data_IF_582304216770
#
_entry.id   IF_582304216770
#
_cell.length_a   1.000
_cell.length_b   1.000
_cell.length_c   1.000
_cell.angle_alpha   90.00
_cell.angle_beta   90.00
_cell.angle_gamma   90.00
#
_symmetry.space_group_name_H-M   'P 1'
#
loop_
_entity.id
_entity.type
_entity.pdbx_description
1 polymer ?
#
# COMPACT_ATOMS: atom_id res chain seq x y z
N UNK A 1 -21.30 3.61 2.77
CA UNK A 1 -20.01 3.93 1.79
C UNK A 1 -18.87 2.60 1.74
N UNK A 2 -18.17 2.64 1.06
CA UNK A 2 -17.30 2.59 0.63
C UNK A 2 -16.25 2.88 2.01
N UNK A 3 -15.23 1.80 2.26
CA UNK A 3 -13.78 2.52 3.18
C UNK A 3 -12.90 2.07 2.25
N UNK A 4 -11.81 3.11 2.09
CA UNK A 4 -10.51 3.12 1.16
C UNK A 4 -9.66 3.35 2.63
N UNK A 5 -8.59 2.05 3.17
CA UNK A 5 -7.94 2.24 3.36
C UNK A 5 -6.23 2.40 3.01
N UNK A 6 -5.62 3.98 3.47
CA UNK A 6 -4.07 4.15 3.16
C UNK A 6 -3.34 3.63 3.89
N UNK A 7 -2.28 2.77 3.67
CA UNK A 7 -1.25 2.49 4.65
C UNK A 7 0.16 3.00 4.09
N UNK A 8 0.81 3.71 4.90
CA UNK A 8 1.96 4.15 4.96
C UNK A 8 2.88 4.05 5.91
N UNK A 9 4.20 4.52 5.69
CA UNK A 9 5.39 3.90 6.19
C UNK A 9 5.39 2.60 7.17
N UNK A 10 5.74 1.75 6.61
CA UNK A 10 5.64 0.20 7.01
C UNK A 10 7.34 0.11 6.79
N UNK A 11 8.09 0.88 6.63
CA UNK A 11 9.77 1.07 6.09
C UNK A 11 9.97 2.62 7.01
N UNK A 12 10.92 2.63 7.27
CA UNK A 12 10.81 3.88 8.09
C UNK A 12 11.91 4.90 7.39
N UNK A 13 12.18 4.90 6.32
CA UNK A 13 12.72 5.67 4.81
C UNK A 13 11.41 5.95 4.46
N UNK A 14 10.48 5.41 4.21
CA UNK A 14 9.74 5.31 3.19
C UNK A 14 8.58 6.33 2.81
N UNK A 15 8.96 7.85 2.62
CA UNK A 15 8.08 8.46 3.39
C UNK A 15 7.18 9.59 2.13
N UNK A 16 7.16 9.17 0.94
CA UNK A 16 6.72 9.74 -0.23
C UNK A 16 5.19 9.41 -0.36
N UNK A 17 4.93 8.35 0.27
CA UNK A 17 3.60 8.02 0.55
C UNK A 17 2.53 8.28 1.74
N UNK A 18 3.19 8.54 2.82
CA UNK A 18 2.76 9.42 3.63
C UNK A 18 2.34 11.30 3.34
N UNK A 19 3.60 11.50 2.86
CA UNK A 19 2.88 13.20 2.40
C UNK A 19 2.05 12.55 1.16
N UNK A 20 1.79 11.90 0.57
CA UNK A 20 0.71 11.96 -0.64
C UNK A 20 -0.68 11.80 0.27
N UNK A 21 -1.00 10.75 1.22
CA UNK A 21 -1.69 10.70 1.74
C UNK A 21 -2.28 11.74 3.07
N UNK A 22 -1.55 12.41 3.61
CA UNK A 22 -1.99 13.45 4.39
C UNK A 22 -2.23 14.59 3.65
N UNK A 23 -1.89 14.83 2.50
CA UNK A 23 -2.35 16.01 1.56
C UNK A 23 -3.26 15.50 0.83
N UNK A 24 -3.45 14.47 0.76
CA UNK A 24 -5.15 13.43 -0.11
C UNK A 24 -6.05 13.66 1.17
N UNK A 25 -5.78 13.54 2.04
CA UNK A 25 -7.01 13.41 2.94
C UNK A 25 -7.16 15.47 3.16
N UNK A 26 -6.52 15.78 3.34
CA UNK A 26 -6.79 17.61 3.60
C UNK A 26 -7.62 18.14 2.11
N UNK A 27 -6.70 17.62 1.10
CA UNK A 27 -7.62 17.89 -0.48
C UNK A 27 -9.05 17.36 -0.92
N UNK A 28 -9.52 16.61 0.46
CA UNK A 28 -10.79 15.46 -0.04
C UNK A 28 -12.14 16.86 0.49
N UNK A 29 -12.81 16.36 -0.69
CA UNK A 29 -14.16 17.33 -0.84
C UNK A 29 -15.11 16.96 0.35
N UNK A 30 -15.15 16.91 1.53
CA UNK A 30 -16.11 15.70 2.55
C UNK A 30 -17.66 15.68 1.85
N UNK A 31 -17.98 16.96 1.46
CA UNK A 31 -19.62 17.02 1.46
C UNK A 31 -19.72 16.25 0.04
N UNK A 32 -18.91 15.96 -0.79
CA UNK A 32 -18.72 14.73 -1.84
C UNK A 32 -18.17 13.61 -1.66
N UNK A 33 -17.95 13.11 -0.38
CA UNK A 33 -17.38 12.10 -0.09
C UNK A 33 -18.29 10.69 0.11
N UNK A 34 -18.16 9.92 -0.72
CA UNK A 34 -19.61 8.86 -0.45
C UNK A 34 -19.34 7.68 0.37
N UNK A 35 -18.17 8.08 1.62
CA UNK A 35 -17.89 6.82 1.91
C UNK A 35 -16.81 7.35 3.09
N UNK A 36 -15.68 6.36 3.12
CA UNK A 36 -14.73 6.49 4.08
C UNK A 36 -12.62 6.49 3.91
N UNK A 37 -12.54 7.63 3.91
CA UNK A 37 -11.09 7.19 3.82
C UNK A 37 -9.85 7.26 5.09
N UNK A 38 -9.86 5.98 5.78
CA UNK A 38 -9.02 5.60 6.70
C UNK A 38 -6.91 6.07 6.13
N UNK A 39 -6.51 6.34 7.07
CA UNK A 39 -4.87 6.56 6.59
C UNK A 39 -4.24 6.09 8.22
N UNK A 40 -3.57 5.32 7.68
CA UNK A 40 -2.42 4.48 8.79
C UNK A 40 -0.92 5.46 8.23
N UNK A 41 -0.87 6.85 8.97
CA UNK A 41 -0.06 7.76 8.35
C UNK A 41 1.39 7.27 8.78
N UNK A 42 2.01 6.58 9.53
CA UNK A 42 3.00 5.40 10.31
C UNK A 42 3.01 4.23 10.89
N UNK A 43 2.81 3.27 10.34
CA UNK A 43 2.18 2.02 10.45
C UNK A 43 3.53 1.24 11.12
N UNK A 44 5.00 1.61 11.08
CA UNK A 44 5.95 1.57 12.02
C UNK A 44 6.80 2.65 12.55
N UNK A 45 6.31 3.37 13.93
CA UNK A 45 7.04 4.32 13.99
C UNK A 45 8.28 4.07 15.05
N UNK A 46 8.68 3.10 15.32
CA UNK A 46 10.24 2.53 15.55
C UNK A 46 11.15 2.29 14.53
N UNK A 47 10.40 1.93 13.22
CA UNK A 47 11.46 1.91 12.01
C UNK A 47 11.80 3.66 11.40
N UNK A 48 10.64 4.66 11.88
CA UNK A 48 10.53 6.00 11.42
C UNK A 48 11.40 6.72 12.38
N UNK A 49 11.66 6.47 13.64
CA UNK A 49 12.50 6.65 14.72
C UNK A 49 14.32 6.81 14.12
N UNK A 50 14.56 5.75 13.47
CA UNK A 50 15.68 5.27 12.69
C UNK A 50 15.85 5.48 11.38
N UNK A 51 14.85 5.92 10.76
CA UNK A 51 14.63 5.87 9.21
C UNK A 51 15.58 4.46 8.54
N UNK A 52 15.28 3.60 9.09
CA UNK A 52 15.65 2.17 8.76
C UNK A 52 14.49 1.35 8.03
N UNK A 53 14.72 0.43 7.10
CA UNK A 53 13.57 -0.75 7.08
C UNK A 53 13.09 -1.49 7.87
N UNK A 54 13.53 -1.92 9.59
CA UNK A 54 13.18 -2.90 10.01
C UNK A 54 13.13 -1.89 11.38
N UNK A 55 12.84 -2.11 12.55
CA UNK A 55 12.38 -1.57 14.16
C UNK A 55 13.76 -2.61 14.63
N UNK A 56 14.23 -1.18 15.33
CA UNK A 56 15.43 -1.62 16.55
C UNK A 56 15.22 -3.31 17.71
N UNK A 57 13.75 -2.93 17.88
CA UNK A 57 13.36 -3.97 19.09
C UNK A 57 13.21 -5.37 18.86
N UNK A 58 13.38 -5.67 17.43
CA UNK A 58 13.19 -6.82 17.51
C UNK A 58 13.64 -7.64 15.71
N UNK A 59 14.29 -6.48 15.01
CA UNK A 59 14.87 -6.81 13.74
C UNK A 59 14.08 -7.24 12.63
N UNK A 60 12.65 -7.66 13.24
CA UNK A 60 11.53 -8.14 12.27
C UNK A 60 11.26 -6.81 10.75
N UNK A 61 10.94 -7.24 9.76
CA UNK A 61 10.34 -6.47 8.72
C UNK A 61 8.76 -6.62 8.95
N UNK A 62 7.91 -5.24 9.17
CA UNK A 62 6.49 -5.14 9.32
C UNK A 62 5.95 -5.36 7.71
N UNK A 63 6.36 -5.70 7.16
CA UNK A 63 5.84 -5.92 5.32
C UNK A 63 5.95 -7.76 5.09
N UNK A 64 6.87 -8.04 6.46
CA UNK A 64 6.93 -9.43 6.13
C UNK A 64 6.03 -10.62 7.23
N UNK A 65 5.70 -9.69 8.43
CA UNK A 65 5.21 -10.00 9.57
C UNK A 65 3.33 -10.14 10.13
N UNK A 66 3.19 -9.44 8.41
CA UNK A 66 1.53 -9.79 8.53
C UNK A 66 0.90 -11.09 8.47
N UNK A 67 -0.21 -12.10 8.94
CA UNK A 67 -1.26 -10.92 9.58
C UNK A 67 -1.06 -10.80 11.24
N UNK A 68 0.27 -11.13 11.90
CA UNK A 68 0.48 -10.82 12.64
C UNK A 68 0.49 -11.97 14.14
N UNK A 69 1.05 -11.86 14.75
CA UNK A 69 0.51 -12.99 16.29
C UNK A 69 0.65 -11.99 17.71
N UNK A 70 -0.48 -11.72 17.66
CA UNK A 70 -0.85 -11.49 19.32
C UNK A 70 -0.25 -11.44 20.75
N UNK A 71 0.33 -12.62 20.46
CA UNK A 71 1.52 -12.52 21.51
C UNK A 71 2.62 -12.61 21.30
N UNK A 72 3.19 -12.34 20.00
CA UNK A 72 4.22 -12.38 18.95
C UNK A 72 5.16 -11.17 19.31
N UNK A 73 6.34 -10.94 19.03
CA UNK A 73 7.36 -9.61 19.08
C UNK A 73 6.31 -8.40 19.21
N UNK A 74 7.22 -7.27 19.03
CA UNK A 74 6.52 -5.88 18.80
C UNK A 74 5.95 -5.92 17.73
N UNK A 75 7.08 -6.09 16.43
CA UNK A 75 6.44 -6.26 15.00
C UNK A 75 5.19 -6.65 14.89
N UNK A 76 5.58 -8.06 15.20
CA UNK A 76 4.28 -9.52 15.30
C UNK A 76 2.94 -8.42 15.88
N UNK A 77 3.06 -7.88 17.04
CA UNK A 77 1.74 -7.39 17.40
C UNK A 77 1.17 -6.30 16.56
N UNK A 78 2.23 -5.28 16.19
CA UNK A 78 1.91 -4.16 15.43
C UNK A 78 1.28 -4.94 14.22
N UNK A 79 1.53 -5.40 13.70
CA UNK A 79 1.03 -6.02 12.23
C UNK A 79 -0.07 -7.09 12.64
N UNK A 80 -0.35 -7.50 14.07
CA UNK A 80 -1.61 -8.29 14.31
C UNK A 80 -3.01 -6.87 14.55
N UNK A 81 -2.37 -6.24 15.06
CA UNK A 81 -3.48 -5.56 15.40
C UNK A 81 -3.81 -4.15 14.37
N UNK A 82 -2.63 -3.55 13.24
CA UNK A 82 -3.17 -3.11 12.14
C UNK A 82 -3.84 -4.14 11.32
N UNK A 83 -3.68 -5.26 11.42
CA UNK A 83 -4.49 -6.33 10.41
C UNK A 83 -5.94 -6.51 10.51
N UNK A 84 -5.94 -6.66 12.06
CA UNK A 84 -7.36 -6.47 12.75
C UNK A 84 -7.98 -4.88 12.39
N UNK A 85 -7.49 -3.97 12.58
CA UNK A 85 -8.35 -3.30 11.89
C UNK A 85 -8.69 -2.72 10.96
N UNK A 86 -7.44 -3.22 9.73
CA UNK A 86 -7.52 -2.46 8.36
C UNK A 86 -9.03 -3.79 8.09
N UNK A 87 -8.43 -4.92 8.48
CA UNK A 87 -9.63 -6.30 7.76
C UNK A 87 -10.90 -6.08 8.10
N UNK A 88 -11.10 -5.58 9.40
CA UNK A 88 -12.30 -5.01 9.84
C UNK A 88 -12.92 -3.89 8.95
N UNK A 89 -12.32 -3.13 9.09
CA UNK A 89 -12.81 -1.58 8.19
C UNK A 89 -12.85 -1.72 6.52
N UNK A 90 -11.74 -2.03 6.05
CA UNK A 90 -11.40 -1.46 4.25
C UNK A 90 -12.28 -2.47 3.33
N UNK A 91 -13.02 -1.57 2.82
CA UNK A 91 -13.20 -2.56 1.09
C UNK A 91 -12.08 -2.70 0.26
N UNK A 92 -10.91 -1.95 0.10
CA UNK A 92 -10.08 -1.81 -0.48
C UNK A 92 -8.56 -0.57 0.51
N UNK A 93 -7.62 -1.43 -0.10
CA UNK A 93 -6.04 -1.19 0.92
C UNK A 93 -4.93 -0.48 -0.27
N UNK A 94 -4.50 0.73 -0.06
CA UNK A 94 -3.13 0.77 -0.71
C UNK A 94 -1.99 0.89 0.47
N UNK A 95 -1.18 0.02 -0.22
CA UNK A 95 -0.09 0.25 0.58
C UNK A 95 1.31 0.92 -0.01
N UNK A 96 1.67 2.03 0.49
CA UNK A 96 2.27 3.42 0.01
C UNK A 96 3.45 2.83 0.32
N UNK A 97 4.69 2.65 -0.31
CA UNK A 97 6.07 2.11 -0.36
C UNK A 97 6.62 3.61 -1.06
N UNK A 98 8.06 3.71 -0.96
CA UNK A 98 9.59 3.52 -1.46
C UNK A 98 10.43 2.86 -1.68
N UNK A 99 10.87 3.07 -2.94
CA UNK A 99 12.25 2.30 -2.57
C UNK A 99 13.30 2.56 -1.81
N UNK A 100 14.06 2.02 -1.19
CA UNK A 100 14.94 2.24 -0.19
C UNK A 100 15.99 3.35 -0.26
N UNK A 101 16.28 4.19 0.69
CA UNK A 101 16.99 5.21 0.77
C UNK A 101 18.06 5.57 -0.32
N UNK A 102 19.23 4.28 -0.38
CA UNK A 102 20.19 4.13 -1.32
C UNK A 102 19.63 4.03 -2.86
N UNK A 103 18.51 3.83 -2.91
CA UNK A 103 17.81 3.52 -4.60
C UNK A 103 17.37 4.93 -4.82
N UNK A 104 17.28 5.21 -6.56
CA UNK A 104 17.13 6.23 -6.91
C UNK A 104 16.06 5.37 -8.43
N UNK A 105 14.70 5.46 -8.50
CA UNK A 105 14.19 4.92 -9.32
C UNK A 105 12.45 6.06 -9.73
N UNK A 106 12.01 5.57 -10.81
CA UNK A 106 10.72 6.03 -11.11
C UNK A 106 9.61 5.34 -10.24
N UNK A 107 8.23 5.82 -10.12
CA UNK A 107 7.64 5.13 -9.63
C UNK A 107 6.89 4.22 -10.29
N UNK A 108 6.86 2.84 -9.71
CA UNK A 108 6.41 1.22 -9.70
C UNK A 108 5.52 0.57 -9.20
N UNK A 109 4.03 -0.05 -9.70
CA UNK A 109 3.71 -0.83 -9.04
C UNK A 109 3.75 -2.25 -8.45
N UNK A 110 3.45 -2.80 -7.50
CA UNK A 110 3.83 -4.25 -7.11
C UNK A 110 2.11 -4.53 -6.86
N UNK A 111 2.43 -5.88 -7.10
CA UNK A 111 0.66 -6.49 -7.58
C UNK A 111 1.27 -8.04 -7.00
N UNK A 112 0.46 -9.08 -6.71
CA UNK A 112 -0.26 -10.35 -6.13
C UNK A 112 -1.17 -10.68 -6.35
N UNK A 113 -1.42 -12.02 -7.01
CA UNK A 113 -3.23 -12.49 -6.91
C UNK A 113 -2.74 -13.79 -5.76
N UNK A 114 -4.01 -13.49 -4.98
CA UNK A 114 -4.30 -14.67 -3.79
C UNK A 114 -4.99 -16.08 -5.01
N UNK A 115 -4.52 -16.95 -4.21
CA UNK A 115 -5.49 -18.20 -4.83
C UNK A 115 -6.34 -18.00 -4.12
N UNK A 116 -7.11 -17.81 -3.01
CA UNK A 116 -8.52 -17.44 -2.03
C UNK A 116 -8.83 -15.98 -2.36
N UNK A 117 -10.28 -15.77 -2.11
CA UNK A 117 -10.63 -14.27 -1.58
C UNK A 117 -11.69 -14.05 -3.31
N UNK A 118 -11.18 -14.04 -4.03
CA UNK A 118 -11.76 -14.46 -5.10
C UNK A 118 -11.21 -12.63 -6.23
N UNK A 119 -10.91 -12.36 -5.71
CA UNK A 119 -10.08 -10.57 -6.28
C UNK A 119 -9.82 -11.14 -7.82
N UNK A 120 -9.83 -10.49 -8.63
CA UNK A 120 -10.23 -10.22 -9.97
C UNK A 120 -8.74 -9.46 -10.02
N UNK A 121 -7.43 -10.23 -11.20
CA UNK A 121 -6.59 -9.40 -11.71
C UNK A 121 -6.44 -8.19 -12.10
N UNK A 122 -7.43 -8.09 -13.13
CA UNK A 122 -7.97 -6.87 -13.76
C UNK A 122 -8.36 -5.86 -12.96
N UNK A 123 -8.97 -6.34 -11.56
CA UNK A 123 -9.27 -5.27 -10.64
C UNK A 123 -8.33 -4.71 -10.17
N UNK A 124 -7.37 -5.07 -9.54
CA UNK A 124 -6.15 -4.68 -9.23
C UNK A 124 -5.25 -3.96 -10.31
N UNK A 125 -5.40 -4.42 -11.81
CA UNK A 125 -4.88 -3.44 -12.54
C UNK A 125 -5.37 -2.43 -13.03
N UNK A 126 -6.50 -1.90 -13.20
CA UNK A 126 -7.31 -1.14 -12.85
C UNK A 126 -7.07 0.02 -12.00
N UNK A 127 -6.92 -0.68 -10.26
CA UNK A 127 -7.05 0.29 -9.26
C UNK A 127 -5.52 1.44 -9.18
N UNK A 128 -4.72 -0.04 -9.61
CA UNK A 128 -3.09 0.39 -9.49
C UNK A 128 -2.50 1.80 -10.71
N UNK A 129 -3.17 1.03 -12.27
CA UNK A 129 -3.06 2.07 -13.09
C UNK A 129 -3.32 3.29 -12.61
N UNK A 130 -4.92 3.82 -12.05
CA UNK A 130 -4.85 5.13 -11.45
C UNK A 130 -3.12 6.24 -10.81
N UNK A 131 -2.17 5.47 -10.40
CA UNK A 131 -0.61 5.65 -10.08
C UNK A 131 -0.35 6.33 -11.36
N UNK A 132 -0.72 5.94 -12.40
CA UNK A 132 0.47 5.95 -13.63
C UNK A 132 1.84 5.37 -13.35
N UNK A 133 2.05 4.34 -12.88
CA UNK A 133 3.47 4.05 -12.70
C UNK A 133 3.92 3.19 -14.05
N UNK A 134 5.20 3.45 -13.77
CA UNK A 134 5.71 3.34 -15.24
C UNK A 134 5.60 1.52 -15.67
N UNK A 135 5.52 0.78 -14.87
CA UNK A 135 5.22 -0.14 -15.04
C UNK A 135 4.34 -1.11 -13.57
N UNK A 136 3.91 -2.44 -13.64
CA UNK A 136 3.09 -3.29 -12.35
C UNK A 136 4.06 -4.26 -12.92
N UNK A 137 4.37 -4.68 -11.74
CA UNK A 137 5.37 -5.74 -11.24
C UNK A 137 4.42 -7.17 -10.92
N UNK A 138 4.36 -8.24 -11.11
CA UNK A 138 3.90 -9.30 -10.65
C UNK A 138 4.94 -10.03 -9.80
N UNK A 139 4.22 -10.14 -8.21
CA UNK A 139 5.24 -10.60 -7.49
C UNK A 139 4.26 -12.23 -7.10
N UNK A 140 4.76 -13.40 -7.52
CA UNK A 140 4.14 -15.02 -7.47
C UNK A 140 4.48 -15.24 -5.44
N UNK A 141 3.64 -15.07 -4.88
CA UNK A 141 3.72 -15.48 -3.60
C UNK A 141 4.33 -16.73 -3.45
N UNK A 142 4.29 -17.72 -4.34
CA UNK A 142 4.45 -19.05 -4.25
C UNK A 142 6.16 -19.32 -4.88
N UNK A 143 7.18 -18.23 -3.73
CA UNK A 143 8.34 -19.17 -4.86
C UNK A 143 8.73 -20.07 -4.34
N UNK A 144 9.75 -20.41 -5.21
CA UNK A 144 10.53 -21.84 -4.82
C UNK A 144 12.00 -21.65 -3.98
N UNK A 145 11.83 -22.57 -2.96
CA UNK A 145 13.08 -22.14 -2.16
C UNK A 145 14.27 -21.84 -2.92
N UNK A 146 14.70 -20.50 -2.01
CA UNK A 146 15.84 -20.14 -2.97
C UNK A 146 15.41 -18.77 -3.90
N UNK A 147 14.34 -18.55 -4.00
CA UNK A 147 13.73 -17.36 -5.01
C UNK A 147 14.08 -16.05 -4.07
N UNK A 148 14.31 -15.26 -4.27
CA UNK A 148 14.00 -13.80 -3.29
C UNK A 148 12.16 -13.16 -3.89
N UNK A 149 12.55 -12.49 -2.56
CA UNK A 149 13.09 -12.32 -1.19
C UNK A 149 11.92 -12.32 -0.29
N UNK A 150 12.09 -13.21 0.88
CA UNK A 150 10.88 -13.07 2.32
C UNK A 150 9.81 -13.57 1.62
N UNK A 151 9.07 -13.48 2.82
CA UNK A 151 7.68 -13.95 2.79
C UNK A 151 6.65 -12.93 2.42
N UNK A 152 6.55 -13.29 0.60
CA UNK A 152 5.79 -12.16 0.13
C UNK A 152 4.66 -12.31 0.66
N UNK A 153 4.21 -13.61 1.04
CA UNK A 153 2.59 -13.85 1.83
C UNK A 153 2.45 -13.36 3.21
N UNK A 154 3.35 -12.31 4.06
CA UNK A 154 3.42 -11.21 5.11
C UNK A 154 3.10 -10.44 4.87
N UNK A 155 2.87 -9.82 3.36
CA UNK A 155 2.75 -8.31 3.12
C UNK A 155 1.14 -8.28 3.38
N UNK A 156 0.99 -7.16 4.11
CA UNK A 156 -0.74 -6.98 4.44
C UNK A 156 -1.34 -6.81 3.16
N UNK A 157 -1.17 -6.62 1.80
CA UNK A 157 -1.43 -6.21 0.71
C UNK A 157 -2.38 -7.65 0.32
N UNK A 158 -1.36 -8.56 0.60
CA UNK A 158 -1.64 -10.17 0.20
C UNK A 158 -2.50 -10.78 1.04
N UNK A 159 -2.14 -10.27 2.52
CA UNK A 159 -3.03 -11.02 3.57
C UNK A 159 -4.43 -10.43 3.28
N UNK A 160 -4.78 -9.27 2.50
CA UNK A 160 -6.36 -9.02 2.26
C UNK A 160 -7.08 -9.23 1.11
N UNK A 161 -6.14 -9.37 0.01
CA UNK A 161 -6.29 -10.38 -0.81
C UNK A 161 -6.80 -11.47 -0.93
N UNK A 162 -6.13 -12.39 0.31
CA UNK A 162 -6.89 -13.90 0.62
C UNK A 162 -8.14 -13.58 1.65
N UNK A 163 -8.53 -12.64 2.17
CA UNK A 163 -9.61 -12.07 2.50
C UNK A 163 -10.76 -11.44 1.54
N UNK A 164 -10.29 -11.74 0.08
CA UNK A 164 -11.19 -11.08 -0.80
C UNK A 164 -11.49 -9.67 -0.89
N UNK A 165 -10.51 -8.72 -0.44
CA UNK A 165 -9.88 -7.26 -0.68
C UNK A 165 -9.16 -6.70 -1.47
N UNK A 166 -9.80 -6.04 -2.53
CA UNK A 166 -8.61 -5.58 -3.50
C UNK A 166 -7.50 -4.60 -2.61
N UNK A 167 -6.53 -5.21 -2.87
CA UNK A 167 -5.06 -4.66 -2.39
C UNK A 167 -4.10 -4.60 -3.31
N UNK A 168 -2.95 -3.29 -3.27
CA UNK A 168 -1.63 -3.70 -4.30
C UNK A 168 -0.62 -2.44 -3.15
N UNK A 169 0.40 -2.94 -3.77
CA UNK A 169 1.54 -1.92 -2.75
C UNK A 169 2.06 -1.00 -4.34
N UNK A 170 1.97 0.11 -3.77
CA UNK A 170 2.92 1.06 -4.74
C UNK A 170 4.41 1.86 -4.30
N UNK A 171 5.01 1.55 -5.01
CA UNK A 171 6.67 1.94 -5.04
C UNK A 171 7.04 3.87 -5.31
N UNK A 172 6.14 4.74 -4.74
CA UNK A 172 6.21 6.14 -5.02
C UNK A 172 7.75 6.63 -5.10
N UNK A 173 9.08 6.38 -6.13
CA UNK A 173 10.32 6.48 -6.28
C UNK A 173 11.42 6.57 -5.15
N UNK A 174 12.51 6.85 -4.99
CA UNK A 174 13.31 6.61 -4.09
C UNK A 174 12.73 6.86 -2.42
N UNK A 175 12.83 6.35 -1.17
CA UNK A 175 13.30 6.86 -0.34
C UNK A 175 14.31 7.86 0.55
N UNK A 176 14.16 8.10 1.36
CA UNK A 176 14.84 9.40 2.34
C UNK A 176 15.12 10.51 2.00
N UNK A 177 13.78 10.80 1.11
CA UNK A 177 13.77 12.74 0.73
C UNK A 177 12.11 12.79 0.36
N UNK A 178 12.16 13.76 0.48
CA UNK A 178 10.64 14.23 -0.07
C UNK A 178 10.54 14.94 -1.67
N UNK A 179 10.00 13.80 -2.63
CA UNK A 179 9.70 13.93 -3.88
C UNK A 179 7.99 14.70 -4.34
N UNK A 180 8.01 16.36 -5.00
CA UNK A 180 7.16 16.71 -5.17
C UNK A 180 6.22 15.84 -6.47
N UNK A 181 6.74 15.66 -7.21
CA UNK A 181 6.17 14.96 -8.43
C UNK A 181 5.50 13.68 -7.85
N UNK A 182 6.06 12.86 -7.14
CA UNK A 182 5.89 11.95 -6.96
C UNK A 182 4.42 11.62 -5.69
N UNK A 183 4.90 12.79 -4.78
CA UNK A 183 3.93 13.41 -4.08
C UNK A 183 2.34 13.36 -4.89
N UNK A 184 2.84 14.53 -5.83
CA UNK A 184 1.32 14.77 -6.43
C UNK A 184 0.72 13.42 -7.32
N UNK A 185 1.76 12.66 -8.34
CA UNK A 185 1.25 11.37 -8.86
C UNK A 185 0.73 11.02 -7.37
N UNK A 186 0.95 10.46 -6.30
CA UNK A 186 0.58 9.92 -5.08
C UNK A 186 -0.81 10.33 -5.20
N UNK A 187 -1.22 11.60 -4.88
CA UNK A 187 -2.45 11.68 -4.65
C UNK A 187 -3.59 12.13 -5.45
N UNK A 188 -3.02 11.73 -6.95
CA UNK A 188 -3.86 11.80 -8.59
C UNK A 188 -4.02 10.35 -8.04
N UNK A 189 -3.33 9.43 -8.03
CA UNK A 189 -3.95 7.84 -7.99
C UNK A 189 -4.46 7.55 -6.62
N UNK A 190 -4.27 7.99 -5.62
CA UNK A 190 -5.32 7.60 -4.41
C UNK A 190 -6.71 8.45 -5.10
N UNK A 191 -7.01 9.69 -5.64
CA UNK A 191 -8.89 10.48 -6.01
C UNK A 191 -9.14 9.15 -7.23
N UNK A 192 -7.90 8.58 -8.00
CA UNK A 192 -8.65 7.87 -9.03
C UNK A 192 -9.24 6.60 -8.41
N UNK A 193 -8.48 6.01 -7.47
CA UNK A 193 -9.03 4.79 -6.92
C UNK A 193 -10.21 5.10 -6.24
N UNK A 194 -10.17 6.16 -5.47
CA UNK A 194 -11.45 6.42 -4.68
C UNK A 194 -12.81 6.50 -5.95
N UNK A 195 -12.20 7.35 -7.23
CA UNK A 195 -13.74 7.31 -8.28
C UNK A 195 -13.75 5.82 -8.93
N UNK A 196 -13.00 5.01 -8.53
CA UNK A 196 -13.56 3.66 -9.02
C UNK A 196 -13.90 2.84 -8.06
N UNK A 197 -13.86 3.65 -6.46
CA UNK A 197 -14.78 2.77 -5.51
C UNK A 197 -16.13 3.09 -5.61
N UNK A 198 -16.46 4.42 -6.57
CA UNK A 198 -17.62 5.13 -6.38
C UNK A 198 -17.68 6.12 -5.04
N UNK A 199 -16.33 6.66 -4.54
CA UNK A 199 -16.66 7.14 -3.27
C UNK A 199 -16.49 9.31 -3.98
N UNK A 200 -15.78 9.28 -4.49
CA UNK A 200 -15.88 10.79 -5.50
C UNK A 200 -16.61 10.82 -6.94
N UNK A 201 -17.26 11.88 -7.02
CA UNK A 201 -17.68 11.77 -8.26
C UNK A 201 -16.90 12.88 -9.28
N UNK A 202 -16.95 12.24 -10.15
CA UNK A 202 -16.07 13.22 -11.36
C UNK A 202 -14.26 12.61 -11.70
N UNK A 203 -14.02 11.63 -11.03
CA UNK A 203 -12.95 11.22 -11.38
C UNK A 203 -13.37 10.36 -12.42
N UNK A 204 -12.89 10.80 -13.85
CA UNK A 204 -13.30 10.12 -15.31
C UNK A 204 -12.46 8.76 -14.82
N UNK A 205 -13.46 7.49 -15.06
CA UNK A 205 -12.63 6.30 -15.56
C UNK A 205 -12.40 5.97 -17.09
N UNK A 206 -11.10 7.28 -17.03
CA UNK A 206 -10.39 6.95 -18.00
C UNK A 206 -9.60 5.52 -18.09
N UNK A 207 -9.87 4.45 -18.93
CA UNK A 207 -8.94 3.06 -18.91
C UNK A 207 -7.72 3.39 -19.40
N UNK A 208 -7.23 3.65 -17.77
CA UNK A 208 -5.59 3.90 -18.16
C UNK A 208 -4.78 2.48 -17.98
N UNK A 209 -4.19 1.92 -18.90
CA UNK A 209 -3.19 0.72 -18.83
C UNK A 209 -1.66 0.60 -17.99
N UNK A 210 -1.73 -0.18 -18.00
CA UNK A 210 0.05 -0.07 -17.05
C UNK A 210 0.35 -1.13 -18.14
N UNK A 211 1.94 -1.17 -18.33
CA UNK A 211 3.01 -2.17 -18.89
C UNK A 211 2.99 -3.07 -17.44
N UNK A 212 2.85 -4.43 -17.95
CA UNK A 212 2.81 -5.54 -16.77
C UNK A 212 4.77 -6.26 -17.19
N UNK A 213 5.12 -6.25 -16.07
CA UNK A 213 6.59 -7.18 -15.79
C UNK A 213 6.43 -7.85 -14.75
#
# INVERSE_FOLDING_TARGET
>A
GKCLWINGQVHGDELNGVFAALEFVRSLPLAKLAGSVVVTASANPWALDIRRKRATQDDLDLDQSFPGHADGLTTERTAAKLFEAVSGCADALISMHTMGTPFDCSPFAVYKVASTGGVDEMTLLRMLAQFEPGYACYMPVHSRPGELPGHLAGSIDYQLLEAGKPSFMIELGAGGRRDEQHVKQGIAGMAGVAGLLGMLDGAKQAVKSVRRV
#
